data_IF_739153343509
#
_entry.id   IF_739153343509
#
_cell.length_a   1.000
_cell.length_b   1.000
_cell.length_c   1.000
_cell.angle_alpha   90.00
_cell.angle_beta   90.00
_cell.angle_gamma   90.00
#
_symmetry.space_group_name_H-M   'P 1'
#
loop_
_entity.id
_entity.type
_entity.pdbx_description
1 polymer ?
#
# COMPACT_ATOMS: atom_id res chain seq x y z
N UNK A 1 18.02 -1.50 -12.52
CA UNK A 1 16.62 -2.59 -12.98
C UNK A 1 15.62 -1.38 -13.43
N UNK A 2 15.00 -1.75 -14.96
CA UNK A 2 13.85 -0.89 -15.04
C UNK A 2 12.65 -1.04 -14.66
N UNK A 3 12.17 -0.08 -14.01
CA UNK A 3 10.69 -0.82 -13.70
C UNK A 3 9.64 -1.06 -14.99
N UNK A 4 8.85 -2.28 -14.31
CA UNK A 4 8.17 -3.13 -15.15
C UNK A 4 6.86 -3.58 -14.37
N UNK A 5 5.87 -3.52 -15.14
CA UNK A 5 4.58 -3.93 -14.51
C UNK A 5 4.13 -5.66 -14.39
N UNK A 6 4.52 -6.14 -15.91
CA UNK A 6 4.37 -7.30 -16.15
C UNK A 6 6.09 -8.25 -15.26
N UNK A 7 6.19 -9.41 -14.46
CA UNK A 7 6.68 -9.90 -14.34
C UNK A 7 6.65 -11.17 -14.59
N UNK A 8 5.62 -11.51 -15.74
CA UNK A 8 5.38 -12.86 -15.97
C UNK A 8 4.49 -13.26 -15.29
N UNK A 9 3.54 -13.97 -16.03
CA UNK A 9 2.18 -14.98 -15.77
C UNK A 9 2.61 -15.66 -14.31
N UNK A 10 3.29 -16.32 -13.99
CA UNK A 10 3.44 -16.83 -12.82
C UNK A 10 4.31 -16.53 -11.90
N UNK A 11 5.15 -14.97 -11.91
CA UNK A 11 5.49 -14.35 -11.12
C UNK A 11 4.55 -13.70 -10.31
N UNK A 12 4.01 -12.79 -10.96
CA UNK A 12 2.74 -11.94 -10.45
C UNK A 12 1.73 -13.01 -9.88
N UNK A 13 1.40 -14.02 -10.30
CA UNK A 13 0.83 -15.16 -9.43
C UNK A 13 1.28 -15.27 -7.67
N UNK A 14 2.36 -15.89 -8.02
CA UNK A 14 3.27 -16.12 -6.84
C UNK A 14 3.30 -14.72 -5.55
N UNK A 15 3.83 -13.60 -6.25
CA UNK A 15 4.17 -12.46 -5.61
C UNK A 15 2.46 -11.83 -4.84
N UNK A 16 1.25 -11.96 -5.63
CA UNK A 16 -0.05 -11.92 -5.22
C UNK A 16 -0.49 -12.76 -3.95
N UNK A 17 0.26 -14.16 -4.49
CA UNK A 17 -0.16 -15.57 -3.59
C UNK A 17 0.28 -14.89 -2.43
N UNK A 18 1.41 -14.41 -1.99
CA UNK A 18 2.63 -14.46 -1.04
C UNK A 18 2.13 -13.43 -0.26
N UNK A 19 1.38 -12.31 -0.91
CA UNK A 19 0.68 -11.45 -0.42
C UNK A 19 -0.98 -11.68 0.49
N UNK A 20 -1.50 -12.17 -0.33
CA UNK A 20 -2.73 -12.63 0.39
C UNK A 20 -2.22 -13.65 1.37
N UNK A 21 -1.57 -15.03 1.31
CA UNK A 21 -1.77 -15.49 2.95
C UNK A 21 -1.14 -15.22 4.05
N UNK A 22 -0.03 -13.67 3.84
CA UNK A 22 0.13 -13.29 5.14
C UNK A 22 -1.10 -12.36 5.42
N UNK A 23 -1.91 -11.61 4.52
CA UNK A 23 -3.46 -10.90 4.71
C UNK A 23 -3.68 -11.92 5.39
N UNK A 24 -4.22 -13.32 5.44
CA UNK A 24 -5.19 -14.11 6.09
C UNK A 24 -4.77 -14.06 7.26
N UNK A 25 -3.05 -14.79 7.29
CA UNK A 25 -2.90 -14.65 8.69
C UNK A 25 -2.60 -13.35 9.54
N UNK A 26 -2.89 -12.28 9.04
CA UNK A 26 -3.32 -11.49 10.11
C UNK A 26 -4.53 -11.31 10.57
N UNK A 27 -5.33 -11.22 9.96
CA UNK A 27 -6.73 -11.54 10.11
C UNK A 27 -7.27 -12.28 11.07
N UNK A 28 -6.46 -13.32 11.03
CA UNK A 28 -7.05 -15.17 11.91
C UNK A 28 -5.98 -14.26 13.37
N UNK A 29 -5.18 -14.07 13.00
CA UNK A 29 -4.07 -13.40 14.34
C UNK A 29 -4.91 -12.38 15.14
N UNK A 30 -5.25 -11.10 14.82
CA UNK A 30 -6.09 -10.66 15.39
C UNK A 30 -7.65 -10.43 15.74
N UNK A 31 -8.28 -11.08 14.85
CA UNK A 31 -9.48 -12.02 15.63
C UNK A 31 -9.41 -13.20 16.83
N UNK A 32 -7.65 -13.51 16.73
CA UNK A 32 -7.73 -14.60 17.78
C UNK A 32 -7.32 -13.59 19.24
N UNK A 33 -6.62 -12.08 18.95
CA UNK A 33 -6.25 -11.49 20.18
C UNK A 33 -4.82 -12.10 20.00
N UNK A 34 -4.30 -12.50 19.36
CA UNK A 34 -2.65 -12.75 19.38
C UNK A 34 -1.98 -11.97 18.93
N UNK A 35 -1.29 -10.49 20.07
CA UNK A 35 -0.56 -9.77 19.13
C UNK A 35 0.72 -10.29 18.66
N UNK A 36 1.52 -11.65 19.21
CA UNK A 36 2.92 -11.79 19.00
C UNK A 36 2.57 -12.29 17.36
N UNK A 37 1.61 -12.97 16.78
CA UNK A 37 1.09 -13.39 15.45
C UNK A 37 0.94 -12.43 14.56
N UNK A 38 -0.17 -11.02 14.67
CA UNK A 38 -0.33 -10.03 14.12
C UNK A 38 1.07 -9.35 13.90
N UNK A 39 1.89 -9.11 15.01
CA UNK A 39 3.51 -8.45 14.75
C UNK A 39 4.14 -9.40 13.78
N UNK A 40 4.05 -10.86 13.74
CA UNK A 40 4.67 -11.63 12.76
C UNK A 40 4.29 -11.60 11.47
N UNK A 41 2.88 -10.98 11.15
CA UNK A 41 2.06 -11.09 10.03
C UNK A 41 2.72 -10.16 9.10
N UNK A 42 2.40 -9.20 10.59
CA UNK A 42 2.70 -7.46 9.70
C UNK A 42 4.06 -7.29 9.12
N UNK A 43 5.10 -7.96 10.13
CA UNK A 43 6.36 -8.21 9.48
C UNK A 43 6.82 -9.26 8.35
N UNK A 44 6.34 -9.93 8.01
CA UNK A 44 6.02 -10.71 6.76
C UNK A 44 5.35 -9.80 5.44
N UNK A 45 4.14 -8.91 5.73
CA UNK A 45 3.97 -8.55 4.61
C UNK A 45 5.07 -7.85 4.37
N UNK A 46 5.30 -6.67 5.02
CA UNK A 46 6.08 -5.65 4.95
C UNK A 46 7.16 -6.17 3.92
N UNK A 47 8.18 -7.26 4.62
CA UNK A 47 8.64 -8.26 4.16
C UNK A 47 8.68 -8.20 2.42
N UNK A 48 7.06 -9.06 2.24
CA UNK A 48 7.11 -9.62 0.91
C UNK A 48 6.60 -8.10 0.32
N UNK A 49 6.37 -7.35 0.64
CA UNK A 49 6.29 -5.82 -0.15
C UNK A 49 7.03 -5.61 -0.68
N UNK A 50 8.27 -5.13 0.07
CA UNK A 50 9.79 -4.92 -0.21
C UNK A 50 10.40 -5.67 -1.34
N UNK A 51 10.00 -7.23 -1.19
CA UNK A 51 10.48 -7.97 -1.95
C UNK A 51 9.48 -7.70 -3.69
N UNK A 52 8.52 -7.51 -3.09
CA UNK A 52 7.54 -7.23 -4.42
C UNK A 52 7.86 -5.84 -5.56
N UNK A 53 8.44 -4.93 -4.33
CA UNK A 53 8.73 -3.69 -5.06
C UNK A 53 10.23 -3.75 -6.20
N UNK A 54 11.20 -4.62 -5.33
CA UNK A 54 12.48 -4.72 -5.82
C UNK A 54 12.82 -5.72 -7.76
N UNK A 55 11.08 -6.70 -7.01
CA UNK A 55 11.08 -7.30 -8.28
C UNK A 55 10.42 -6.33 -9.65
N UNK A 56 9.78 -5.25 -9.04
CA UNK A 56 9.43 -4.49 -10.46
C UNK A 56 10.14 -3.41 -10.75
N UNK A 57 10.77 -3.57 -10.19
CA UNK A 57 12.19 -2.67 -10.40
C UNK A 57 11.97 -1.03 -9.98
N UNK A 58 11.31 -1.17 -8.81
CA UNK A 58 10.99 0.07 -8.31
C UNK A 58 11.42 0.92 -7.10
N UNK A 59 12.40 -0.15 -6.25
CA UNK A 59 13.26 0.37 -5.08
C UNK A 59 13.46 1.87 -5.37
N UNK A 60 13.95 2.29 -6.45
CA UNK A 60 14.44 3.89 -6.65
C UNK A 60 13.47 5.13 -6.86
N UNK A 61 11.67 4.62 -6.32
CA UNK A 61 11.11 5.23 -6.85
C UNK A 61 9.64 5.00 -5.69
N UNK A 62 9.65 4.07 -5.08
CA UNK A 62 8.70 4.00 -4.14
C UNK A 62 8.34 4.94 -3.20
N UNK A 63 9.88 5.25 -2.70
CA UNK A 63 9.75 6.71 -1.92
C UNK A 63 9.02 7.90 -2.19
N UNK A 64 9.40 8.45 -3.32
CA UNK A 64 8.32 9.23 -4.17
C UNK A 64 7.23 9.09 -4.47
N UNK A 65 6.53 7.99 -4.73
CA UNK A 65 5.73 7.14 -5.05
C UNK A 65 5.14 7.35 -3.39
N UNK A 66 4.99 6.71 -2.61
CA UNK A 66 4.48 7.11 -1.48
C UNK A 66 4.46 8.56 -0.97
N UNK A 67 5.32 9.11 -1.07
CA UNK A 67 4.90 10.61 -1.10
C UNK A 67 3.87 11.30 -1.92
N UNK A 68 4.12 11.23 -2.88
CA UNK A 68 2.68 11.28 -3.75
C UNK A 68 1.27 10.68 -3.06
N UNK A 69 1.42 9.70 -2.79
CA UNK A 69 0.25 9.28 -2.00
C UNK A 69 -0.29 9.70 -0.96
N UNK A 70 0.84 9.98 -0.09
CA UNK A 70 0.58 10.99 1.16
C UNK A 70 0.34 12.40 1.13
N UNK A 71 0.24 12.69 0.09
CA UNK A 71 0.10 14.22 -0.36
C UNK A 71 -1.07 14.12 -1.07
N UNK A 72 -1.42 13.22 -1.59
CA UNK A 72 -2.79 13.09 -2.30
C UNK A 72 -3.87 13.13 -1.05
N UNK A 73 -3.45 11.60 -0.20
CA UNK A 73 -4.44 11.66 0.83
C UNK A 73 -4.41 12.64 1.94
N UNK A 74 -3.49 13.51 2.19
CA UNK A 74 -3.98 14.78 2.78
C UNK A 74 -4.94 15.80 2.27
N UNK A 75 -4.90 15.82 1.02
CA UNK A 75 -5.54 16.39 0.64
C UNK A 75 -7.07 15.72 0.68
N UNK A 76 -7.55 15.04 1.31
CA UNK A 76 -8.95 14.19 1.39
C UNK A 76 -9.88 15.01 2.43
N UNK A 77 -8.68 16.05 3.49
CA UNK A 77 -9.53 16.39 4.62
C UNK A 77 -10.04 17.85 4.34
N UNK A 78 -10.94 17.81 5.20
CA UNK A 78 -11.98 18.56 5.16
C UNK A 78 -11.36 20.32 5.26
N UNK A 79 -12.62 21.07 5.13
CA UNK A 79 -11.33 22.88 5.13
C UNK A 79 -11.00 22.87 6.71
N UNK A 80 -11.23 22.20 7.88
CA UNK A 80 -10.49 22.42 8.88
C UNK A 80 -9.53 21.73 9.54
N UNK A 81 -9.09 20.72 8.05
CA UNK A 81 -7.88 20.49 8.52
C UNK A 81 -8.45 18.44 8.87
N UNK A 82 -9.05 18.52 9.46
CA UNK A 82 -9.69 16.93 10.04
C UNK A 82 -10.22 15.99 8.98
N UNK A 83 -10.16 14.70 8.82
CA UNK A 83 -11.07 13.51 8.08
C UNK A 83 -12.21 13.97 8.05
N UNK A 84 -12.87 13.47 7.23
CA UNK A 84 -14.35 13.43 6.98
C UNK A 84 -14.37 11.71 6.65
N UNK A 85 -15.20 11.09 7.65
CA UNK A 85 -15.50 9.80 7.60
C UNK A 85 -16.98 8.80 6.96
N UNK A 86 -16.80 7.88 6.63
CA UNK A 86 -18.31 7.42 5.45
C UNK A 86 -18.34 6.32 7.03
N UNK A 87 -19.43 6.02 6.91
CA UNK A 87 -20.39 5.16 8.08
C UNK A 87 -19.13 3.49 8.65
N UNK A 88 -18.45 3.27 6.92
CA UNK A 88 -17.74 2.51 7.41
C UNK A 88 -16.17 2.35 7.88
N UNK A 89 -16.58 3.83 8.23
CA UNK A 89 -15.12 4.54 8.88
C UNK A 89 -13.63 4.49 7.77
N UNK A 90 -14.49 5.11 6.04
CA UNK A 90 -12.95 4.79 5.12
C UNK A 90 -13.16 6.65 4.99
N UNK A 91 -11.96 7.18 5.10
CA UNK A 91 -12.00 8.27 4.82
C UNK A 91 -12.62 9.00 3.52
N UNK A 92 -13.49 9.77 3.59
CA UNK A 92 -13.85 10.36 1.89
C UNK A 92 -13.26 11.64 1.95
N UNK A 93 -13.05 12.18 0.70
CA UNK A 93 -12.74 12.80 -0.18
C UNK A 93 -13.25 14.51 0.31
N UNK A 94 -12.12 15.01 1.30
CA UNK A 94 -12.66 16.66 1.57
C UNK A 94 -12.88 17.38 -0.57
N UNK A 95 -13.20 18.58 0.48
CA UNK A 95 -13.60 19.56 -1.27
C UNK A 95 -12.29 19.73 -1.85
N UNK A 96 -10.76 19.43 -1.81
CA UNK A 96 -10.10 20.21 -1.94
C UNK A 96 -9.19 18.94 -2.65
N UNK A 97 -9.63 17.50 -2.74
CA UNK A 97 -8.83 16.67 -3.09
C UNK A 97 -8.42 16.52 -4.38
N UNK A 98 -7.54 16.02 -4.90
CA UNK A 98 -6.64 15.84 -5.74
C UNK A 98 -5.90 14.13 -5.85
N UNK A 99 -6.32 13.71 -7.43
CA UNK A 99 -5.38 12.60 -7.21
C UNK A 99 -4.12 12.28 -7.59
N UNK A 100 -3.35 11.36 -6.78
CA UNK A 100 -1.73 10.94 -6.98
C UNK A 100 -1.57 11.15 -8.15
N UNK A 101 -0.31 12.05 -8.89
CA UNK A 101 0.06 11.67 -10.34
C UNK A 101 0.90 11.12 -10.22
N UNK A 102 1.53 9.43 -9.86
CA UNK A 102 1.86 8.47 -10.08
C UNK A 102 2.81 8.29 -11.34
N UNK A 103 1.86 8.82 -12.26
CA UNK A 103 2.86 8.75 -13.50
C UNK A 103 3.80 9.54 -13.58
N UNK A 104 4.16 10.64 -13.24
CA UNK A 104 4.58 11.77 -13.30
C UNK A 104 6.17 11.28 -12.32
N UNK A 105 5.79 10.64 -11.27
CA UNK A 105 6.64 10.56 -10.23
C UNK A 105 7.66 9.07 -11.18
N UNK A 106 6.93 8.51 -12.03
CA UNK A 106 7.78 7.18 -12.63
C UNK A 106 8.44 8.27 -13.70
N UNK A 107 8.20 8.44 -14.24
CA UNK A 107 8.84 9.35 -15.62
C UNK A 107 10.10 10.70 -15.36
N UNK A 108 10.27 10.62 -14.24
CA UNK A 108 11.45 11.10 -13.31
C UNK A 108 12.44 10.86 -13.92
#
# INVERSE_FOLDING_TARGET
NMPTADLGVQKNALRHELMREENEEYLEAANNNDLVEVADALGDMLYILCGTIIEHGMQDKIEEVFNEIQRSNMSKLGKDGKPIFREDGKVLKGPNYFKPNIKAVLEK
#
